data_IF_669317050403
#
_entry.id   IF_669317050403
#
_cell.length_a   1.000
_cell.length_b   1.000
_cell.length_c   1.000
_cell.angle_alpha   90.00
_cell.angle_beta   90.00
_cell.angle_gamma   90.00
#
_symmetry.space_group_name_H-M   'P 1'
#
loop_
_entity.id
_entity.type
_entity.pdbx_description
1 polymer ?
#
# COMPACT_ATOMS: atom_id res chain seq x y z
N UNK A 1 -33.92 -17.49 -40.65
CA UNK A 1 -34.70 -16.64 -39.23
C UNK A 1 -34.22 -17.80 -38.12
N UNK A 2 -33.08 -17.35 -36.79
CA UNK A 2 -32.96 -16.19 -36.17
C UNK A 2 -31.78 -15.64 -36.03
N UNK A 3 -31.29 -14.51 -36.63
CA UNK A 3 -29.73 -13.96 -36.44
C UNK A 3 -29.86 -13.01 -35.88
N UNK A 4 -29.24 -12.47 -34.77
CA UNK A 4 -29.39 -11.16 -34.01
C UNK A 4 -30.75 -11.10 -32.83
N UNK A 5 -30.13 -11.33 -31.65
CA UNK A 5 -30.82 -10.70 -30.36
C UNK A 5 -30.01 -11.20 -29.06
N UNK A 6 -28.45 -12.13 -29.24
CA UNK A 6 -28.08 -12.21 -27.88
C UNK A 6 -26.58 -11.09 -27.95
N UNK A 7 -26.13 -10.30 -28.94
CA UNK A 7 -25.08 -9.73 -29.02
C UNK A 7 -25.27 -8.20 -28.05
N UNK A 8 -26.46 -7.60 -28.06
CA UNK A 8 -26.78 -6.40 -27.68
C UNK A 8 -26.96 -6.28 -25.92
N UNK A 9 -27.81 -7.46 -25.62
CA UNK A 9 -27.75 -7.32 -24.31
C UNK A 9 -26.63 -7.33 -23.35
N UNK A 10 -25.46 -8.27 -23.49
CA UNK A 10 -24.16 -8.34 -23.29
C UNK A 10 -23.35 -6.94 -23.20
N UNK A 11 -23.48 -6.20 -24.37
CA UNK A 11 -22.85 -5.10 -24.69
C UNK A 11 -23.42 -3.80 -23.63
N UNK A 12 -24.45 -3.83 -23.51
CA UNK A 12 -24.80 -3.10 -22.81
C UNK A 12 -24.89 -3.11 -21.10
N UNK A 13 -24.26 -4.49 -20.53
CA UNK A 13 -24.04 -4.16 -19.14
C UNK A 13 -22.47 -4.16 -19.18
N UNK A 14 -22.12 -3.51 -20.20
CA UNK A 14 -20.29 -3.41 -20.06
C UNK A 14 -19.75 -1.57 -20.80
N UNK A 15 -21.03 -1.00 -20.97
CA UNK A 15 -21.22 0.07 -20.68
C UNK A 15 -21.53 0.81 -19.33
N UNK A 16 -20.85 1.45 -18.44
CA UNK A 16 -21.14 2.22 -17.51
C UNK A 16 -21.64 3.32 -18.19
N UNK A 17 -22.68 4.30 -17.55
CA UNK A 17 -23.32 5.20 -17.76
C UNK A 17 -22.46 6.18 -17.57
N UNK A 18 -22.15 7.23 -18.99
CA UNK A 18 -21.34 8.53 -18.69
C UNK A 18 -21.44 9.21 -17.27
N UNK A 19 -22.59 9.42 -16.75
CA UNK A 19 -23.13 9.98 -15.44
C UNK A 19 -21.78 9.65 -14.00
N UNK A 20 -21.70 7.89 -14.48
CA UNK A 20 -20.94 7.61 -13.24
C UNK A 20 -19.24 7.74 -13.54
N UNK A 21 -18.56 8.18 -14.71
CA UNK A 21 -17.88 8.80 -14.93
C UNK A 21 -17.30 9.94 -15.12
N UNK A 22 -17.91 10.77 -14.04
CA UNK A 22 -16.88 12.18 -13.69
C UNK A 22 -15.25 11.79 -13.91
N UNK A 23 -14.95 12.25 -15.04
CA UNK A 23 -13.37 12.56 -15.60
C UNK A 23 -13.02 13.45 -14.61
N UNK A 24 -12.66 12.44 -13.37
CA UNK A 24 -11.49 13.61 -12.88
C UNK A 24 -10.53 13.31 -13.05
N UNK A 25 -10.49 14.86 -13.82
CA UNK A 25 -9.30 15.43 -14.81
C UNK A 25 -8.11 15.82 -13.82
N UNK A 26 -7.27 14.97 -13.27
CA UNK A 26 -5.69 15.07 -12.78
C UNK A 26 -5.52 16.49 -13.62
N UNK A 27 -4.98 17.61 -12.97
CA UNK A 27 -4.31 18.47 -13.55
C UNK A 27 -3.06 18.21 -14.43
N UNK A 28 -2.96 19.42 -15.08
CA UNK A 28 -1.73 19.27 -16.19
C UNK A 28 -1.04 18.84 -15.41
N UNK A 29 -0.73 20.29 -13.81
CA UNK A 29 0.73 20.32 -13.24
C UNK A 29 0.59 18.95 -12.09
N UNK A 30 -0.42 18.41 -11.90
CA UNK A 30 -0.06 17.38 -11.13
C UNK A 30 -0.03 15.75 -11.72
N UNK A 31 -0.61 15.69 -13.00
CA UNK A 31 0.31 14.92 -13.92
C UNK A 31 1.64 15.23 -14.16
N UNK A 32 2.02 16.21 -14.57
CA UNK A 32 3.92 16.63 -14.24
C UNK A 32 4.28 15.97 -13.24
N UNK A 33 3.77 16.10 -12.09
CA UNK A 33 4.49 16.11 -10.58
C UNK A 33 4.20 14.44 -10.54
N UNK A 34 3.41 13.41 -11.28
CA UNK A 34 3.43 12.38 -11.20
C UNK A 34 4.11 11.77 -12.11
N UNK A 35 4.24 12.08 -13.02
CA UNK A 35 5.58 11.83 -14.03
C UNK A 35 6.60 12.21 -13.43
N UNK A 36 7.32 12.59 -12.41
CA UNK A 36 8.31 12.96 -12.27
C UNK A 36 8.16 12.13 -10.92
N UNK A 37 7.26 11.44 -9.93
CA UNK A 37 7.35 10.65 -9.52
C UNK A 37 7.72 9.47 -10.11
N UNK A 38 7.21 9.12 -11.22
CA UNK A 38 7.61 7.75 -11.54
C UNK A 38 8.92 7.67 -12.39
N UNK A 39 9.76 8.73 -12.35
CA UNK A 39 11.04 9.33 -13.21
C UNK A 39 11.88 8.55 -11.81
N UNK A 40 11.78 9.16 -10.27
CA UNK A 40 12.27 9.03 -9.40
C UNK A 40 12.25 7.72 -9.25
N UNK A 41 11.13 6.95 -9.14
CA UNK A 41 10.86 5.48 -8.87
C UNK A 41 11.37 4.46 -9.95
N UNK A 42 11.54 4.84 -11.40
CA UNK A 42 12.09 4.17 -12.23
C UNK A 42 13.69 4.11 -11.83
N UNK A 43 14.31 5.39 -11.45
CA UNK A 43 15.77 5.54 -11.14
C UNK A 43 16.35 4.77 -9.77
N UNK A 44 15.46 4.70 -8.88
CA UNK A 44 15.22 4.14 -7.60
C UNK A 44 15.72 2.25 -7.70
N UNK A 45 13.96 2.07 -8.21
CA UNK A 45 13.71 0.60 -8.73
C UNK A 45 14.68 0.20 -9.81
N UNK A 46 14.58 0.38 -10.99
CA UNK A 46 14.96 -0.01 -12.19
C UNK A 46 13.87 -0.53 -12.62
N UNK A 47 14.29 -1.11 -14.18
CA UNK A 47 13.35 -1.11 -15.25
C UNK A 47 12.72 -2.12 -15.20
N UNK A 48 12.97 -3.45 -13.55
CA UNK A 48 12.59 -4.63 -14.14
C UNK A 48 11.47 -5.04 -13.01
N UNK A 49 11.63 -4.22 -11.91
CA UNK A 49 10.78 -3.83 -10.50
C UNK A 49 9.59 -3.20 -11.34
N UNK A 50 9.52 -2.46 -12.55
CA UNK A 50 8.35 -2.01 -12.99
C UNK A 50 7.25 -2.53 -13.58
N UNK A 51 7.49 -3.85 -14.16
CA UNK A 51 6.99 -4.73 -14.97
C UNK A 51 5.91 -5.81 -14.32
N UNK A 52 6.05 -6.15 -12.94
CA UNK A 52 5.53 -6.88 -12.44
C UNK A 52 3.77 -6.44 -12.06
N UNK A 53 3.05 -6.28 -12.17
CA UNK A 53 1.06 -5.78 -11.48
C UNK A 53 0.74 -6.43 -11.13
N UNK A 54 0.41 -7.77 -11.10
CA UNK A 54 -0.33 -8.22 -10.74
C UNK A 54 -0.57 -9.70 -9.34
N UNK A 55 0.71 -9.40 -8.86
CA UNK A 55 0.93 -11.05 -7.99
C UNK A 55 0.65 -10.74 -6.65
N UNK A 56 0.75 -9.53 -5.94
CA UNK A 56 0.73 -8.70 -4.67
C UNK A 56 -0.32 -9.41 -3.66
N UNK A 57 -1.09 -9.46 -4.46
CA UNK A 57 -2.94 -9.68 -3.31
C UNK A 57 -2.90 -10.88 -3.04
N UNK A 58 -2.84 -11.36 -4.02
CA UNK A 58 -2.17 -13.33 -4.26
C UNK A 58 -1.07 -14.02 -3.59
N UNK A 59 -0.40 -12.96 -3.45
CA UNK A 59 1.47 -13.33 -2.40
C UNK A 59 0.78 -13.07 -1.45
N UNK A 60 0.02 -12.03 -0.62
CA UNK A 60 -0.42 -11.89 0.78
C UNK A 60 -1.09 -12.78 1.25
N UNK A 61 -1.92 -13.14 0.49
CA UNK A 61 -2.69 -14.42 0.70
C UNK A 61 -2.02 -15.85 0.90
N UNK A 62 -0.77 -16.16 0.26
CA UNK A 62 -0.07 -17.16 0.35
C UNK A 62 0.57 -17.22 1.35
N UNK A 63 1.38 -16.04 1.71
CA UNK A 63 2.02 -15.29 3.14
C UNK A 63 1.01 -15.91 3.86
N UNK A 64 0.05 -15.81 4.49
CA UNK A 64 -0.66 -15.95 5.07
C UNK A 64 -1.15 -17.53 5.54
N UNK A 65 -1.53 -18.55 4.33
CA UNK A 65 -1.58 -19.68 4.58
C UNK A 65 -0.47 -20.24 4.72
N UNK A 66 1.19 -19.65 4.79
CA UNK A 66 2.29 -20.78 5.22
C UNK A 66 2.22 -20.14 6.68
N UNK A 67 1.38 -18.99 7.04
CA UNK A 67 2.42 -18.16 8.29
C UNK A 67 1.07 -19.11 9.36
N UNK A 68 -0.28 -19.31 8.99
CA UNK A 68 -1.48 -19.73 9.99
C UNK A 68 -2.14 -20.83 9.66
N UNK A 69 -1.60 -21.39 8.61
CA UNK A 69 -2.20 -22.83 8.10
C UNK A 69 -3.44 -22.65 7.78
N UNK A 70 -4.06 -23.41 6.94
CA UNK A 70 -5.41 -22.96 6.25
C UNK A 70 -6.77 -23.09 7.42
N UNK A 71 -6.96 -21.82 7.76
CA UNK A 71 -7.91 -21.70 8.35
C UNK A 71 -8.56 -22.13 10.26
N UNK A 72 -6.92 -21.01 10.65
CA UNK A 72 -7.21 -20.78 12.08
C UNK A 72 -7.24 -19.24 11.76
N UNK A 73 -7.44 -18.57 13.30
CA UNK A 73 -7.55 -17.01 13.56
C UNK A 73 -5.84 -17.23 14.31
N UNK A 74 -5.25 -15.62 14.15
CA UNK A 74 -4.02 -15.58 14.77
C UNK A 74 -3.78 -15.41 16.01
N UNK A 75 -3.17 -16.49 16.39
CA UNK A 75 -2.74 -15.94 18.10
C UNK A 75 -1.45 -15.07 17.97
N UNK A 76 -1.17 -14.04 18.65
CA UNK A 76 -0.48 -12.90 18.58
C UNK A 76 1.27 -12.76 18.38
N UNK A 77 1.80 -14.17 18.87
CA UNK A 77 2.97 -14.48 18.25
C UNK A 77 3.23 -14.87 16.55
N UNK A 78 2.24 -15.25 15.77
CA UNK A 78 1.86 -15.53 15.00
C UNK A 78 1.51 -14.49 13.52
N UNK A 79 0.59 -13.86 14.46
CA UNK A 79 0.51 -12.31 13.34
C UNK A 79 1.96 -11.74 13.48
N UNK A 80 2.98 -11.87 14.50
CA UNK A 80 4.33 -11.05 14.81
C UNK A 80 5.64 -11.93 13.44
N UNK A 81 5.11 -13.20 13.23
CA UNK A 81 5.64 -13.75 12.14
C UNK A 81 5.08 -13.31 10.96
N UNK A 82 4.15 -13.19 10.65
CA UNK A 82 3.37 -13.01 9.35
C UNK A 82 3.83 -11.29 9.26
N UNK A 83 4.14 -10.17 10.33
CA UNK A 83 4.55 -9.32 9.71
C UNK A 83 5.93 -9.15 9.75
N UNK A 84 6.48 -10.06 10.19
CA UNK A 84 8.04 -10.45 9.93
C UNK A 84 8.65 -11.11 8.55
N UNK A 85 7.52 -12.00 7.96
CA UNK A 85 7.90 -12.56 6.57
C UNK A 85 7.47 -11.96 5.47
N UNK A 86 6.42 -10.78 5.66
CA UNK A 86 5.41 -9.78 5.07
C UNK A 86 7.12 -8.42 4.87
N UNK A 87 7.63 -8.40 5.92
CA UNK A 87 8.61 -7.23 5.73
C UNK A 87 10.01 -8.05 4.89
N UNK A 88 9.98 -9.16 5.18
CA UNK A 88 11.43 -10.22 4.37
C UNK A 88 11.30 -9.85 3.17
N UNK A 89 9.34 -10.19 2.81
CA UNK A 89 9.42 -10.33 1.26
C UNK A 89 9.43 -9.49 0.89
N UNK A 90 8.85 -8.56 1.18
CA UNK A 90 8.67 -6.88 0.66
C UNK A 90 9.68 -6.38 0.23
N UNK A 91 10.95 -5.95 1.45
CA UNK A 91 12.14 -5.79 1.28
C UNK A 91 12.87 -6.63 0.34
N UNK A 92 12.95 -7.77 0.02
CA UNK A 92 13.10 -9.04 -0.96
C UNK A 92 12.54 -8.57 -2.53
N UNK A 93 11.89 -8.01 -2.40
CA UNK A 93 11.09 -7.56 -3.43
C UNK A 93 11.25 -5.84 -4.04
N UNK A 94 11.96 -5.22 -3.38
CA UNK A 94 12.43 -4.07 -3.70
C UNK A 94 14.49 -4.37 -3.56
N UNK A 95 14.63 -5.27 -3.50
CA UNK A 95 16.01 -5.78 -3.70
C UNK A 95 17.06 -5.29 -2.61
N UNK A 96 16.36 -4.88 -1.11
CA UNK A 96 16.92 -4.19 -0.16
C UNK A 96 18.32 -5.64 0.40
N UNK A 97 19.32 -4.98 0.97
CA UNK A 97 19.76 -5.41 1.92
C UNK A 97 19.57 -5.87 3.32
N UNK A 98 19.08 -6.93 3.32
CA UNK A 98 18.10 -6.31 5.08
C UNK A 98 19.00 -6.77 5.85
N UNK A 99 19.72 -6.56 6.91
CA UNK A 99 20.22 -6.29 7.84
C UNK A 99 19.37 -7.35 8.83
N UNK A 100 19.99 -7.20 10.24
CA UNK A 100 19.14 -8.27 11.29
C UNK A 100 17.54 -7.28 11.37
N UNK A 101 16.73 -8.00 11.89
CA UNK A 101 15.09 -7.40 12.05
C UNK A 101 14.48 -7.60 13.38
N UNK A 102 14.32 -6.56 13.82
CA UNK A 102 13.23 -6.34 15.02
C UNK A 102 11.78 -5.77 14.64
N UNK A 103 11.00 -6.26 14.62
CA UNK A 103 9.53 -6.05 14.60
C UNK A 103 8.60 -6.50 15.88
N UNK A 104 7.98 -5.02 16.45
CA UNK A 104 7.35 -5.27 16.99
C UNK A 104 5.26 -4.50 16.74
N UNK A 105 4.62 -4.82 16.80
CA UNK A 105 3.51 -3.95 17.72
C UNK A 105 3.54 -3.22 18.75
N UNK A 106 3.41 -1.66 18.87
CA UNK A 106 3.24 -0.78 19.30
C UNK A 106 2.18 0.58 19.13
N UNK A 107 1.24 1.02 20.33
CA UNK A 107 0.98 2.12 20.47
C UNK A 107 2.25 3.29 19.89
N UNK A 108 1.71 3.95 18.66
CA UNK A 108 2.14 4.64 17.81
C UNK A 108 1.15 6.28 18.58
N UNK A 109 1.96 7.21 18.77
CA UNK A 109 1.78 8.98 18.49
C UNK A 109 0.89 9.60 17.58
N UNK A 110 0.79 10.63 16.87
CA UNK A 110 0.36 11.34 16.35
C UNK A 110 -0.11 10.57 15.15
N UNK A 111 -0.76 9.33 15.14
CA UNK A 111 -1.31 8.70 13.31
C UNK A 111 -0.60 8.10 12.58
N UNK A 112 0.71 8.13 12.80
CA UNK A 112 1.44 7.36 12.25
C UNK A 112 1.21 5.63 11.84
N UNK A 113 1.36 5.14 10.96
CA UNK A 113 0.92 3.46 10.64
C UNK A 113 2.10 2.90 11.13
N UNK A 114 3.32 3.41 11.00
CA UNK A 114 4.26 2.64 11.34
C UNK A 114 5.70 3.50 11.52
N UNK A 115 7.07 3.07 11.82
CA UNK A 115 7.95 3.54 12.03
C UNK A 115 8.95 2.65 11.28
N UNK A 116 10.28 2.78 10.92
CA UNK A 116 11.18 2.21 9.83
C UNK A 116 12.33 3.04 10.81
N UNK A 117 13.62 2.17 11.76
CA UNK A 117 14.48 3.46 12.04
C UNK A 117 15.82 2.18 12.11
N UNK A 118 17.32 2.54 11.95
CA UNK A 118 18.68 1.54 12.38
C UNK A 118 18.55 2.05 13.78
N UNK A 119 19.11 1.58 13.83
CA UNK A 119 19.81 0.95 15.30
C UNK A 119 21.09 0.08 15.56
N UNK A 120 22.46 0.40 15.56
CA UNK A 120 23.24 -0.73 16.00
C UNK A 120 23.32 -1.62 14.77
N UNK A 121 23.17 -1.16 13.26
CA UNK A 121 23.16 -2.14 12.33
C UNK A 121 22.10 -3.10 12.26
N UNK A 122 21.19 -2.74 13.02
CA UNK A 122 19.18 -3.21 13.53
C UNK A 122 18.21 -2.88 13.06
N UNK A 123 18.01 -2.77 11.89
CA UNK A 123 16.64 -2.54 11.56
C UNK A 123 15.34 -2.86 12.82
N UNK A 124 14.87 -1.92 13.01
CA UNK A 124 13.62 -1.52 13.82
C UNK A 124 12.32 -0.74 13.12
N UNK A 125 11.28 -2.08 13.17
CA UNK A 125 9.85 -1.75 12.42
C UNK A 125 8.93 -1.67 13.70
N UNK A 126 8.33 -0.78 13.88
CA UNK A 126 7.55 -0.57 14.71
C UNK A 126 5.98 -0.51 13.93
N UNK A 127 4.84 -1.46 14.18
CA UNK A 127 3.97 -1.22 13.36
C UNK A 127 2.62 -0.50 14.54
N UNK A 128 1.81 0.25 14.37
CA UNK A 128 0.97 0.28 15.01
C UNK A 128 -0.31 -0.28 15.86
N UNK A 129 -0.90 -0.68 16.70
CA UNK A 129 -1.69 -1.83 17.10
C UNK A 129 -2.74 -1.94 16.45
N UNK A 130 -3.36 -0.85 16.18
CA UNK A 130 -4.80 -1.04 14.88
C UNK A 130 -4.67 -1.56 14.05
N UNK A 131 -3.70 -2.11 13.64
CA UNK A 131 -3.40 -2.48 12.51
C UNK A 131 -3.25 -3.90 12.51
N UNK A 132 -3.18 -4.47 13.42
CA UNK A 132 -3.46 -5.99 14.02
C UNK A 132 -4.44 -6.56 13.18
N UNK A 133 -3.84 -7.83 12.33
CA UNK A 133 -4.90 -8.64 11.79
C UNK A 133 -5.07 -8.37 10.24
N UNK A 134 -5.18 -6.45 10.12
CA UNK A 134 -5.43 -6.20 8.81
C UNK A 134 -4.58 -6.33 7.68
N UNK A 135 -4.46 -7.72 7.08
CA UNK A 135 -3.40 -7.37 5.80
C UNK A 135 -3.32 -6.56 4.79
N UNK A 136 -4.02 -6.09 4.28
CA UNK A 136 -4.69 -5.30 3.12
C UNK A 136 -3.68 -4.00 4.03
N UNK A 137 -3.93 -3.57 5.04
CA UNK A 137 -3.13 -2.08 5.54
C UNK A 137 -2.06 -3.00 5.93
N UNK A 138 -1.96 -3.51 6.58
CA UNK A 138 0.20 -3.95 6.49
C UNK A 138 0.72 -4.06 5.55
N UNK A 139 -0.24 -4.05 4.38
CA UNK A 139 1.10 -4.66 3.48
C UNK A 139 1.12 -3.21 2.69
N UNK A 140 0.19 -2.62 2.69
CA UNK A 140 0.47 -1.08 2.50
C UNK A 140 1.16 -0.39 2.81
N UNK A 141 1.18 -0.40 4.33
CA UNK A 141 2.44 0.20 5.58
C UNK A 141 3.77 0.04 4.87
N UNK A 142 3.81 -1.76 4.72
CA UNK A 142 4.82 -2.01 5.36
C UNK A 142 5.78 -1.64 3.75
N UNK A 143 5.36 -1.91 2.64
CA UNK A 143 5.67 -1.12 1.25
C UNK A 143 5.38 -0.21 1.16
N UNK A 144 5.25 0.92 1.38
CA UNK A 144 5.31 2.51 2.09
C UNK A 144 6.21 2.71 2.83
N UNK A 145 6.71 2.25 3.86
CA UNK A 145 7.74 2.12 4.53
C UNK A 145 9.17 1.82 4.08
N UNK A 146 8.85 0.84 3.00
CA UNK A 146 10.45 0.35 2.51
C UNK A 146 10.76 0.73 1.32
N UNK A 147 9.76 1.58 0.79
CA UNK A 147 9.85 2.90 0.03
C UNK A 147 10.68 3.66 0.46
N UNK A 148 10.06 4.00 2.17
CA UNK A 148 11.20 5.43 2.07
C UNK A 148 12.75 4.47 2.40
N UNK A 149 13.51 3.58 2.76
CA UNK A 149 14.81 3.09 2.90
C UNK A 149 14.98 2.81 1.31
N UNK A 150 14.49 2.12 0.41
CA UNK A 150 15.28 2.06 -0.86
C UNK A 150 15.49 3.56 -1.30
N UNK A 151 14.43 4.45 -1.35
CA UNK A 151 14.85 6.21 -1.45
C UNK A 151 16.09 6.65 -0.96
N UNK A 152 16.18 6.13 0.64
CA UNK A 152 17.06 6.60 1.34
C UNK A 152 18.57 5.69 1.00
N UNK A 153 18.27 4.31 0.46
CA UNK A 153 19.84 3.69 -0.44
C UNK A 153 20.67 4.39 -1.44
N UNK A 154 19.25 5.54 -1.84
CA UNK A 154 20.14 6.22 -3.29
C UNK A 154 20.39 7.79 -3.30
N UNK A 155 20.71 7.81 -1.93
CA UNK A 155 20.84 9.09 -1.21
C UNK A 155 19.62 10.36 -1.57
N UNK A 156 18.70 9.75 -1.75
CA UNK A 156 17.20 10.82 -1.77
C UNK A 156 16.88 10.60 -0.51
N UNK A 157 17.13 11.85 0.05
CA UNK A 157 16.84 11.95 1.93
C UNK A 157 15.71 13.03 1.63
N UNK A 158 14.69 12.73 2.38
CA UNK A 158 13.06 13.40 2.56
C UNK A 158 13.23 13.77 3.59
N UNK A 159 12.47 15.32 3.28
CA UNK A 159 11.95 15.63 4.60
C UNK A 159 10.52 15.00 4.62
N UNK A 160 9.86 15.57 6.20
CA UNK A 160 8.66 14.90 6.19
C UNK A 160 7.69 15.93 5.65
N UNK A 161 7.62 15.73 4.68
CA UNK A 161 6.28 16.88 3.89
C UNK A 161 5.62 15.77 3.33
N UNK A 162 4.47 16.84 2.80
CA UNK A 162 3.11 15.61 2.18
C UNK A 162 3.52 15.35 1.10
N UNK A 163 4.93 15.99 0.12
CA UNK A 163 4.72 15.24 -1.10
C UNK A 163 5.67 14.62 -1.24
N UNK A 164 6.97 13.95 -0.16
CA UNK A 164 7.71 13.17 0.23
C UNK A 164 7.13 12.35 0.48
N UNK A 165 5.80 12.09 1.29
CA UNK A 165 4.99 10.91 1.62
C UNK A 165 4.11 10.75 0.36
N UNK A 166 3.29 11.66 -0.46
CA UNK A 166 3.42 11.31 -1.66
C UNK A 166 4.37 10.60 -2.68
N UNK A 167 5.77 10.92 -2.68
CA UNK A 167 6.49 10.05 -3.78
C UNK A 167 6.69 9.14 -3.40
N UNK A 168 6.77 9.04 -2.06
CA UNK A 168 6.79 7.56 -1.60
C UNK A 168 5.84 6.53 -1.69
N UNK A 169 4.76 6.75 -0.95
CA UNK A 169 3.24 6.00 -1.73
C UNK A 169 3.64 5.39 -3.42
N UNK A 170 4.30 6.92 -4.32
CA UNK A 170 4.31 6.43 -5.92
C UNK A 170 5.13 5.63 -6.17
N UNK A 171 6.36 5.55 -5.16
CA UNK A 171 7.27 4.40 -5.42
C UNK A 171 6.80 3.22 -5.05
N UNK A 172 6.17 2.90 -4.35
CA UNK A 172 5.02 1.40 -3.87
C UNK A 172 4.45 1.46 -4.98
N UNK A 173 3.54 2.09 -5.37
CA UNK A 173 2.48 1.74 -6.31
C UNK A 173 3.31 1.18 -7.82
N UNK A 174 4.44 2.11 -8.05
CA UNK A 174 5.15 1.71 -9.05
C UNK A 174 6.09 0.44 -8.73
N UNK A 175 5.85 0.12 -7.29
CA UNK A 175 6.92 -1.19 -7.17
C UNK A 175 5.70 -2.26 -7.58
N UNK A 176 4.71 -2.10 -7.74
CA UNK A 176 3.42 -3.55 -8.04
C UNK A 176 2.40 -3.50 -6.94
N UNK A 177 2.22 -2.48 -5.63
CA UNK A 177 1.81 -2.63 -4.75
C UNK A 177 0.26 -2.03 -5.47
N UNK A 178 0.66 -1.09 -6.62
CA UNK A 178 -0.66 -0.26 -6.41
C UNK A 178 -1.94 -0.65 -6.66
N UNK A 179 -2.78 -1.82 -6.95
CA UNK A 179 -3.51 -2.53 -6.76
C UNK A 179 -4.18 -2.70 -5.19
N UNK A 180 -3.49 -2.75 -4.12
CA UNK A 180 -3.43 -3.32 -3.10
C UNK A 180 -3.68 -1.23 -2.22
N UNK A 181 -3.04 -0.60 -2.63
CA UNK A 181 -2.99 1.06 -2.08
C UNK A 181 -4.65 1.27 -2.86
N UNK A 182 -4.71 1.27 -4.30
CA UNK A 182 -5.97 1.25 -4.34
C UNK A 182 -7.24 0.39 -3.56
N UNK A 183 -7.07 -0.46 -3.54
CA UNK A 183 -8.34 -1.34 -2.81
C UNK A 183 -8.41 -0.47 -1.59
N UNK A 184 -7.26 -0.08 -0.87
CA UNK A 184 -7.40 0.45 0.61
C UNK A 184 -7.34 1.96 0.55
N UNK A 185 -7.92 2.61 -0.44
CA UNK A 185 -8.14 4.22 -0.55
C UNK A 185 -9.73 3.77 -0.32
N UNK A 186 -10.09 2.67 -1.21
CA UNK A 186 -11.53 2.63 -0.78
C UNK A 186 -12.23 2.28 0.48
N UNK A 187 -11.06 1.44 1.59
CA UNK A 187 -11.54 0.93 2.10
C UNK A 187 -11.41 2.15 3.51
N UNK A 188 -12.70 2.93 4.02
CA UNK A 188 -12.90 3.70 4.95
C UNK A 188 -11.64 3.10 6.53
N UNK A 189 -11.10 3.58 7.13
CA UNK A 189 -10.76 3.28 8.48
C UNK A 189 -11.93 3.84 9.34
N UNK A 190 -12.52 2.90 9.89
CA UNK A 190 -13.83 3.38 10.93
C UNK A 190 -12.67 3.08 12.17
N UNK A 191 -12.72 4.84 13.04
CA UNK A 191 -11.92 5.20 14.05
C UNK A 191 -13.19 5.44 14.62
N UNK A 192 -13.83 4.24 15.68
CA UNK A 192 -14.39 4.58 17.11
C UNK A 192 -13.52 5.23 18.04
N UNK A 193 -14.23 6.56 18.18
CA UNK A 193 -13.82 7.55 19.02
C UNK A 193 -14.13 6.56 20.69
N UNK A 194 -13.29 7.07 21.45
CA UNK A 194 -12.99 6.02 22.61
C UNK A 194 -14.42 6.67 23.47
N UNK A 195 -14.88 5.64 24.77
CA UNK A 195 -16.35 5.91 25.75
C UNK A 195 -17.02 7.01 25.90
N UNK A 196 -16.04 8.12 25.82
CA UNK A 196 -16.85 9.18 26.06
C UNK A 196 -17.76 10.18 24.91
N UNK A 197 -17.51 9.57 23.44
CA UNK A 197 -18.25 10.00 22.76
C UNK A 197 -18.37 8.28 21.22
N UNK A 198 -19.05 8.21 21.32
CA UNK A 198 -19.14 6.72 20.70
C UNK A 198 -19.85 7.47 18.85
N UNK A 199 -20.17 8.79 18.86
CA UNK A 199 -20.72 9.09 17.49
C UNK A 199 -19.65 9.56 16.93
N UNK A 200 -18.69 9.70 16.94
CA UNK A 200 -17.50 10.77 16.35
C UNK A 200 -16.88 9.26 15.46
N UNK A 201 -17.54 9.43 14.18
CA UNK A 201 -16.69 8.20 13.55
C UNK A 201 -15.50 9.12 12.39
N UNK A 202 -14.32 9.08 12.98
CA UNK A 202 -13.39 9.66 12.05
C UNK A 202 -12.99 8.64 10.69
N UNK A 203 -13.07 8.59 9.57
CA UNK A 203 -12.62 8.68 8.11
C UNK A 203 -11.07 8.54 7.83
N UNK A 204 -10.68 8.00 8.52
CA UNK A 204 -9.21 8.28 7.43
C UNK A 204 -9.12 7.32 5.91
N UNK A 205 -8.21 8.19 5.04
CA UNK A 205 -8.10 7.59 4.09
C UNK A 205 -6.33 7.21 4.20
N UNK A 206 -6.12 5.46 3.86
CA UNK A 206 -5.12 5.30 4.15
C UNK A 206 -3.79 5.48 3.18
N UNK A 207 -2.70 6.16 3.01
CA UNK A 207 -1.46 6.74 1.87
C UNK A 207 -2.00 8.21 1.56
N UNK A 208 -1.38 8.99 1.05
CA UNK A 208 -1.18 10.06 0.55
C UNK A 208 -1.35 10.10 -0.51
N UNK A 209 -1.23 9.26 -1.69
CA UNK A 209 -1.85 9.80 -3.21
C UNK A 209 -3.60 9.35 -2.86
N UNK A 210 -3.91 10.33 -3.75
CA UNK A 210 -5.56 10.37 -4.24
C UNK A 210 -5.65 9.06 -5.27
N UNK A 211 -7.00 8.48 -5.65
CA UNK A 211 -7.25 7.13 -6.23
C UNK A 211 -7.16 7.47 -7.95
N UNK A 212 -6.99 8.87 -8.38
CA UNK A 212 -6.68 9.32 -9.62
C UNK A 212 -5.21 8.81 -9.55
N UNK A 213 -4.54 9.72 -9.12
CA UNK A 213 -3.29 9.47 -8.89
C UNK A 213 -2.49 8.21 -9.07
N UNK A 214 -2.97 7.20 -7.83
CA UNK A 214 -2.64 6.05 -8.21
C UNK A 214 -3.34 4.72 -9.43
N UNK A 215 -4.33 5.30 -9.95
CA UNK A 215 -4.74 4.97 -11.46
C UNK A 215 -4.18 5.54 -12.64
N UNK A 216 -3.31 7.07 -12.15
CA UNK A 216 -2.60 7.25 -13.28
C UNK A 216 -0.75 6.48 -13.72
N UNK A 217 -0.45 6.60 -12.10
CA UNK A 217 0.81 5.69 -12.25
C UNK A 217 0.79 4.36 -12.75
#
# INVERSE_FOLDING_TARGET
MILVLVGVGLYLYLKKTPEQQGDMTISSNRKAELRNYFRIARDVLGDEILKSPNETMSFCKSLRNEVFGAGYGPDVDEDMEFVKKLILAVGKHYELEMPRLKVKYSWLDDGKAAHVFTLNGVWYIEVDDRYYGDDLRLMTIIAHEMSHVVLGTKNITLEPTLRNEELTDGVAVLAGFGKIFHEVCFSKEHVESGPDDPTWVRTRTMGYLKREDIEFL
#
